data_IF_403123202273
#
_entry.id   IF_403123202273
#
_cell.length_a   1.000
_cell.length_b   1.000
_cell.length_c   1.000
_cell.angle_alpha   90.00
_cell.angle_beta   90.00
_cell.angle_gamma   90.00
#
_symmetry.space_group_name_H-M   'P 1'
#
loop_
_entity.id
_entity.type
_entity.pdbx_description
1 polymer ?
#
# COMPACT_ATOMS: atom_id res chain seq x y z
N UNK A 1 -3.48 -22.49 -5.51
CA UNK A 1 -1.82 -21.22 -5.01
C UNK A 1 -3.34 -20.56 -4.59
N UNK A 2 -2.93 -20.10 -3.38
CA UNK A 2 -3.79 -18.97 -2.04
C UNK A 2 -3.45 -17.63 -2.72
N UNK A 3 -4.81 -17.57 -3.08
CA UNK A 3 -5.00 -15.70 -3.33
C UNK A 3 -4.61 -15.26 -1.89
N UNK A 4 -3.49 -13.94 -2.56
CA UNK A 4 -3.14 -13.30 -1.15
C UNK A 4 -3.40 -11.39 -1.31
N UNK A 5 -4.34 -11.49 -0.36
CA UNK A 5 -4.49 -9.44 -0.46
C UNK A 5 -3.53 -9.06 -0.89
N UNK A 6 -3.70 -7.70 -1.34
CA UNK A 6 -2.79 -6.92 -1.68
C UNK A 6 -3.24 -5.41 -0.75
N UNK A 7 -2.02 -4.92 0.03
CA UNK A 7 -2.77 -3.58 0.53
C UNK A 7 -1.96 -2.57 0.13
N UNK A 8 -2.21 -1.94 -0.83
CA UNK A 8 -2.09 -0.16 -1.18
C UNK A 8 -1.84 1.00 -0.45
N UNK A 9 -0.70 1.60 -0.61
CA UNK A 9 -0.07 2.13 0.89
C UNK A 9 0.36 3.64 -0.49
N UNK A 10 0.17 4.59 -0.18
CA UNK A 10 0.78 5.74 -1.37
C UNK A 10 0.34 6.71 -1.06
N UNK A 11 1.53 7.91 -1.03
CA UNK A 11 1.68 9.35 -0.89
C UNK A 11 2.09 10.27 -2.12
N UNK A 12 1.79 11.62 -2.31
CA UNK A 12 1.89 11.88 -3.43
C UNK A 12 3.42 12.43 -3.46
N UNK A 13 4.23 12.74 -2.42
CA UNK A 13 5.58 13.22 -2.66
C UNK A 13 6.44 12.73 -1.15
N UNK A 14 7.29 12.67 -1.15
CA UNK A 14 8.50 11.81 0.03
C UNK A 14 8.50 12.78 1.01
N UNK A 15 7.73 14.45 1.17
CA UNK A 15 7.37 15.00 2.49
C UNK A 15 6.09 14.51 3.13
N UNK A 16 5.39 13.41 2.48
CA UNK A 16 4.34 13.07 2.99
C UNK A 16 4.61 11.39 4.21
N UNK A 17 6.22 11.22 4.45
CA UNK A 17 6.87 10.10 4.88
C UNK A 17 5.86 9.20 6.19
N UNK A 18 5.81 10.50 6.30
CA UNK A 18 4.92 9.74 8.09
C UNK A 18 3.41 9.52 8.03
N UNK A 19 2.89 10.11 6.47
CA UNK A 19 1.61 9.82 6.10
C UNK A 19 1.82 8.44 5.75
N UNK A 20 3.00 8.04 4.61
CA UNK A 20 2.71 6.83 4.42
C UNK A 20 2.67 5.31 5.57
N UNK A 21 4.11 5.91 6.72
CA UNK A 21 3.93 5.44 7.91
C UNK A 21 2.71 4.37 8.50
N UNK A 22 1.98 5.75 8.83
CA UNK A 22 0.77 5.69 9.43
C UNK A 22 -0.27 4.87 8.11
N UNK A 23 -0.66 5.16 7.25
CA UNK A 23 -1.20 4.39 6.64
C UNK A 23 -0.59 2.93 6.31
N UNK A 24 0.75 2.11 6.41
CA UNK A 24 1.05 1.18 6.11
C UNK A 24 0.80 0.48 7.50
N UNK A 25 0.53 0.97 8.83
CA UNK A 25 0.40 0.05 10.23
C UNK A 25 -1.02 -0.19 10.14
N UNK A 26 -1.84 1.00 10.01
CA UNK A 26 -3.40 0.82 9.61
C UNK A 26 -4.28 -0.44 8.96
N UNK A 27 -3.66 -0.47 7.58
CA UNK A 27 -3.47 -0.86 6.96
C UNK A 27 -3.09 -2.73 7.22
N UNK A 28 -1.95 -2.89 7.62
CA UNK A 28 -1.22 -3.78 8.17
C UNK A 28 -2.06 -4.31 9.67
N UNK A 29 -2.48 -3.65 10.61
CA UNK A 29 -3.37 -3.85 11.72
C UNK A 29 -5.20 -4.05 11.31
N UNK A 30 -5.25 -4.15 10.09
CA UNK A 30 -6.74 -4.36 9.52
C UNK A 30 -6.40 -5.73 9.29
N UNK A 31 -5.40 -6.37 8.13
CA UNK A 31 -5.30 -7.44 7.37
C UNK A 31 -4.74 -8.46 8.36
N UNK A 32 -4.25 -8.34 9.03
CA UNK A 32 -3.80 -8.76 10.36
C UNK A 32 -5.20 -9.14 11.22
N UNK A 33 -6.02 -8.54 12.00
CA UNK A 33 -6.87 -8.71 12.56
C UNK A 33 -7.83 -9.65 11.76
N UNK A 34 -8.18 -9.58 10.63
CA UNK A 34 -9.01 -10.65 9.88
C UNK A 34 -8.38 -11.35 9.34
N UNK A 35 -6.94 -12.03 9.41
CA UNK A 35 -6.34 -13.08 9.53
C UNK A 35 -6.09 -13.39 7.87
N UNK A 36 -5.91 -12.33 6.88
CA UNK A 36 -5.58 -12.47 5.41
C UNK A 36 -4.09 -12.85 5.68
N UNK A 37 -4.02 -13.59 4.40
CA UNK A 37 -2.31 -13.62 3.75
C UNK A 37 -2.62 -12.64 3.04
N UNK A 38 -1.62 -11.43 3.01
CA UNK A 38 -1.85 -10.06 2.80
C UNK A 38 0.13 -10.14 2.24
N UNK A 39 0.32 -9.15 1.49
CA UNK A 39 0.94 -8.17 0.82
C UNK A 39 0.97 -6.53 1.32
N UNK A 40 2.02 -5.54 1.77
CA UNK A 40 1.55 -4.51 1.55
C UNK A 40 2.47 -3.64 0.52
N UNK A 41 1.98 -3.14 -0.10
CA UNK A 41 2.40 -2.13 -1.39
C UNK A 41 3.16 -0.87 -1.11
N UNK A 42 3.82 0.05 -1.11
CA UNK A 42 4.12 1.55 -1.08
C UNK A 42 4.76 2.05 -2.35
N UNK A 43 3.89 3.20 -2.75
CA UNK A 43 3.89 4.18 -3.77
C UNK A 43 4.35 5.49 -3.65
N UNK A 44 5.19 6.07 -4.06
CA UNK A 44 5.62 7.99 -3.97
C UNK A 44 5.07 8.36 -5.14
N UNK A 45 4.12 8.77 -5.78
CA UNK A 45 3.76 9.71 -6.94
C UNK A 45 2.41 10.30 -7.13
N UNK A 46 1.85 11.54 -8.00
CA UNK A 46 0.42 11.81 -7.87
C UNK A 46 -0.23 10.91 -8.41
N UNK A 47 -1.69 10.52 -7.92
CA UNK A 47 -2.72 9.38 -8.83
C UNK A 47 -3.42 9.73 -9.95
N UNK A 48 -2.72 11.40 -10.76
CA UNK A 48 -3.12 11.29 -12.07
C UNK A 48 -1.98 10.83 -13.03
N UNK A 49 -0.68 9.88 -12.36
CA UNK A 49 0.04 9.29 -13.12
C UNK A 49 -0.14 7.74 -13.54
N UNK A 50 -0.79 7.39 -14.23
CA UNK A 50 -1.19 6.10 -14.14
C UNK A 50 -0.27 5.31 -15.07
N UNK A 51 1.09 5.61 -15.41
CA UNK A 51 2.05 5.15 -15.87
C UNK A 51 3.54 4.61 -14.44
N UNK A 52 2.68 4.74 -13.70
CA UNK A 52 3.36 4.14 -12.52
C UNK A 52 3.33 2.84 -12.23
N UNK A 53 4.57 2.00 -12.13
CA UNK A 53 4.91 0.33 -12.05
C UNK A 53 4.54 -0.33 -10.77
N UNK A 54 4.20 0.30 -9.85
CA UNK A 54 3.26 -0.38 -8.06
C UNK A 54 2.36 -0.97 -8.64
N UNK A 55 1.25 -1.22 -9.89
CA UNK A 55 0.66 -1.96 -10.07
C UNK A 55 0.22 -2.39 -11.46
N UNK A 56 1.80 -3.20 -11.57
CA UNK A 56 2.15 -4.20 -12.68
C UNK A 56 2.14 -5.13 -12.31
N UNK A 57 1.14 -6.28 -12.25
CA UNK A 57 0.87 -7.85 -11.73
C UNK A 57 1.91 -8.71 -13.21
#
# INVERSE_FOLDING_TARGET
MQKKVIGDCRISSKKQKDDLERQVEAVRTYMMAEGYSFEIIEDIGSGMNYSKQGLKK
#
